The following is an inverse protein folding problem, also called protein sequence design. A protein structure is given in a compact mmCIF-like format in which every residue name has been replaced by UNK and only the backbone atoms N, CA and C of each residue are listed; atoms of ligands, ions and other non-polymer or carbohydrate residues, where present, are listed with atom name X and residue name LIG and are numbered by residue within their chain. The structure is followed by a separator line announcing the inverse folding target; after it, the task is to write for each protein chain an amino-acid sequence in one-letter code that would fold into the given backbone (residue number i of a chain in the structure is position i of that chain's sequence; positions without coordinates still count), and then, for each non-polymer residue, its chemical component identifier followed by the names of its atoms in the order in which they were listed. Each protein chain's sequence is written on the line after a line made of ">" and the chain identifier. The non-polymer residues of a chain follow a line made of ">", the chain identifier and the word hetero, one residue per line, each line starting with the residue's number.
data_IF_020338353747
#
_entry.id   IF_020338353747
#
_cell.length_a   1.000
_cell.length_b   1.000
_cell.length_c   1.000
_cell.angle_alpha   90.00
_cell.angle_beta   90.00
_cell.angle_gamma   90.00
#
_symmetry.space_group_name_H-M   'P 1'
#
loop_
_entity.id
_entity.type
_entity.pdbx_description
1 polymer ?
#
# COMPACT_ATOMS: atom_id res chain seq x y z
N UNK A 1 -20.81 10.29 -4.50
CA UNK A 1 -19.97 9.20 -4.80
C UNK A 1 -18.91 10.13 -5.54
N UNK A 2 -17.71 9.90 -5.29
CA UNK A 2 -16.75 10.51 -5.84
C UNK A 2 -16.41 9.57 -7.46
N UNK A 3 -16.48 9.91 -8.98
CA UNK A 3 -16.41 9.20 -9.64
C UNK A 3 -15.13 8.78 -9.93
N UNK A 4 -14.95 7.16 -10.28
CA UNK A 4 -13.79 6.74 -10.40
C UNK A 4 -13.08 7.06 -11.88
N UNK A 5 -12.07 7.19 -12.16
CA UNK A 5 -11.57 7.55 -13.43
C UNK A 5 -11.63 6.13 -14.20
N UNK A 6 -12.04 6.48 -16.03
CA UNK A 6 -12.09 5.38 -16.62
C UNK A 6 -10.60 4.28 -16.48
N UNK A 7 -9.56 4.89 -16.58
CA UNK A 7 -8.55 3.89 -16.56
C UNK A 7 -8.45 3.59 -15.22
N UNK A 8 -8.97 4.08 -14.22
CA UNK A 8 -8.66 3.10 -12.88
C UNK A 8 -9.89 2.22 -13.00
N UNK A 9 -10.89 2.15 -13.51
CA UNK A 9 -12.39 1.44 -13.21
C UNK A 9 -12.03 0.37 -14.62
N UNK A 10 -11.24 0.45 -15.79
CA UNK A 10 -10.82 -0.26 -16.07
C UNK A 10 -9.94 -1.41 -15.65
N UNK A 11 -8.67 -1.15 -15.04
CA UNK A 11 -8.05 -1.93 -14.22
C UNK A 11 -8.30 -2.43 -12.98
N UNK A 12 -9.83 -2.08 -12.45
CA UNK A 12 -10.68 -2.94 -11.01
C UNK A 12 -11.11 -4.17 -11.89
N UNK A 13 -11.90 -3.84 -13.40
CA UNK A 13 -12.26 -4.79 -13.73
C UNK A 13 -11.56 -5.52 -14.38
N UNK A 14 -10.34 -5.72 -14.65
CA UNK A 14 -9.57 -6.32 -14.78
C UNK A 14 -8.55 -7.18 -14.04
N UNK A 15 -8.66 -6.67 -12.97
CA UNK A 15 -8.06 -7.44 -11.32
C UNK A 15 -8.76 -8.81 -11.68
N UNK A 16 -10.17 -8.83 -11.86
CA UNK A 16 -10.81 -10.04 -12.10
C UNK A 16 -11.21 -10.95 -10.55
N UNK A 17 -11.69 -9.87 -9.82
CA UNK A 17 -12.47 -10.54 -8.41
C UNK A 17 -13.80 -10.69 -8.38
N UNK A 18 -14.01 -12.43 -7.53
CA UNK A 18 -14.84 -13.13 -8.29
C UNK A 18 -15.70 -13.04 -6.75
N UNK A 19 -17.09 -12.82 -6.74
CA UNK A 19 -18.10 -13.06 -5.94
C UNK A 19 -18.20 -13.85 -5.26
N UNK A 20 -18.38 -14.05 -3.64
CA UNK A 20 -18.51 -14.72 -2.76
C UNK A 20 -17.39 -15.45 -1.94
N UNK A 21 -16.28 -14.96 -2.24
CA UNK A 21 -14.78 -14.94 -1.87
C UNK A 21 -14.38 -13.67 -1.00
N UNK A 22 -13.56 -14.41 -0.13
CA UNK A 22 -13.13 -12.78 0.77
C UNK A 22 -11.86 -12.51 0.17
N UNK A 23 -11.85 -10.92 0.53
CA UNK A 23 -10.52 -10.18 -0.05
C UNK A 23 -9.67 -9.42 0.66
N UNK A 24 -8.51 -9.61 0.07
CA UNK A 24 -7.51 -8.30 0.95
C UNK A 24 -7.25 -7.46 -0.45
N UNK A 25 -7.59 -6.47 0.43
CA UNK A 25 -6.70 -5.37 -0.92
C UNK A 25 -5.50 -4.62 -0.08
N UNK A 26 -4.63 -4.55 -0.60
CA UNK A 26 -2.98 -3.97 -0.22
C UNK A 26 -2.34 -3.01 -0.55
N UNK A 27 -1.81 -2.09 0.14
CA UNK A 27 -1.13 -1.06 -0.80
C UNK A 27 0.31 -1.96 -0.87
N UNK A 28 1.16 -1.23 -1.72
CA UNK A 28 2.25 -1.35 -1.93
C UNK A 28 3.33 -0.99 -1.33
N UNK A 29 3.35 0.46 -1.33
CA UNK A 29 4.43 1.35 -0.53
C UNK A 29 4.88 0.92 0.85
N UNK A 30 4.98 0.73 1.59
CA UNK A 30 5.66 0.54 2.98
C UNK A 30 4.45 -0.46 3.47
N UNK A 31 4.35 -1.10 3.10
CA UNK A 31 3.15 -2.43 3.12
C UNK A 31 3.97 -3.80 2.74
N UNK A 32 4.44 -3.60 1.23
CA UNK A 32 4.82 -4.55 0.56
C UNK A 32 6.51 -4.63 0.04
N UNK A 33 6.52 -3.37 0.08
CA UNK A 33 8.38 -3.13 -0.07
C UNK A 33 8.41 -1.88 0.51
N UNK A 34 9.98 -2.05 1.58
CA UNK A 34 10.22 -0.69 2.08
C UNK A 34 10.78 0.61 1.61
N UNK A 35 9.90 1.32 1.06
CA UNK A 35 9.67 2.23 -0.14
C UNK A 35 10.52 3.46 0.68
N UNK A 36 9.76 3.67 1.61
CA UNK A 36 10.43 4.90 2.27
C UNK A 36 12.34 4.94 2.79
N UNK A 37 12.50 4.35 2.93
CA UNK A 37 14.09 3.67 3.31
C UNK A 37 15.07 3.85 1.92
N UNK A 38 14.10 3.25 0.87
CA UNK A 38 14.95 2.95 -0.69
C UNK A 38 14.80 4.40 -1.30
N UNK A 39 13.61 5.24 -0.96
CA UNK A 39 14.03 6.40 -1.57
C UNK A 39 14.49 7.51 -0.80
N UNK A 40 14.79 7.33 0.30
CA UNK A 40 15.71 8.08 0.99
C UNK A 40 17.30 8.43 -0.04
N UNK A 41 17.86 6.83 0.40
CA UNK A 41 19.04 6.82 -0.53
C UNK A 41 19.18 6.69 -1.79
N UNK A 42 18.09 7.17 -2.49
CA UNK A 42 18.07 7.57 -3.78
C UNK A 42 17.99 9.10 -3.61
N UNK A 43 17.48 10.11 -2.91
CA UNK A 43 17.69 11.41 -2.98
C UNK A 43 18.73 11.66 -2.25
N UNK A 44 19.35 11.37 -1.22
CA UNK A 44 20.48 11.68 -0.46
C UNK A 44 22.33 11.38 -1.72
N UNK A 45 21.70 10.52 -2.52
CA UNK A 45 22.92 10.40 -3.47
C UNK A 45 22.58 11.28 -4.57
N UNK A 46 21.54 12.02 -4.82
CA UNK A 46 21.20 13.44 -5.45
C UNK A 46 21.35 14.82 -4.66
N UNK A 47 22.02 14.29 -3.48
CA UNK A 47 22.36 16.23 -2.75
C UNK A 47 21.27 16.64 -2.34
N UNK A 48 20.30 15.89 -1.95
CA UNK A 48 19.45 16.19 -0.91
C UNK A 48 18.99 15.18 0.12
N UNK A 49 18.68 15.85 1.73
CA UNK A 49 18.46 14.59 2.71
C UNK A 49 17.16 14.59 3.56
N UNK A 50 16.76 13.45 4.23
CA UNK A 50 15.32 13.33 4.62
C UNK A 50 15.22 13.62 6.22
N UNK A 51 14.59 14.80 6.62
CA UNK A 51 13.96 15.01 8.12
C UNK A 51 13.14 14.12 8.93
N UNK A 52 13.68 13.49 8.95
CA UNK A 52 12.99 12.27 10.46
C UNK A 52 12.14 12.72 11.03
N UNK A 53 11.42 13.84 11.20
CA UNK A 53 10.49 14.61 11.80
C UNK A 53 8.95 14.43 11.90
N UNK A 54 8.41 14.07 10.83
CA UNK A 54 7.33 13.55 10.46
C UNK A 54 7.18 12.40 9.61
N UNK A 55 5.77 11.81 9.52
CA UNK A 55 5.34 10.80 8.86
C UNK A 55 5.62 11.28 7.05
N UNK A 56 5.24 12.59 7.37
CA UNK A 56 5.21 13.13 5.26
C UNK A 56 6.37 13.38 4.58
N UNK A 57 6.52 13.12 3.58
CA UNK A 57 7.60 12.93 2.82
C UNK A 57 7.95 15.02 2.62
N UNK A 58 6.69 15.33 2.17
CA UNK A 58 6.43 16.94 2.10
C UNK A 58 6.94 17.41 3.34
N UNK A 59 7.84 18.49 3.48
CA UNK A 59 8.41 19.28 4.53
C UNK A 59 9.25 18.37 5.12
N UNK A 60 9.43 17.36 5.04
CA UNK A 60 10.92 16.57 5.32
C UNK A 60 12.18 16.31 4.67
N UNK A 61 11.99 16.48 2.99
CA UNK A 61 13.25 16.95 1.95
C UNK A 61 14.15 18.02 2.06
N UNK A 62 15.19 17.82 2.28
CA UNK A 62 15.72 19.31 2.16
C UNK A 62 17.25 18.97 1.79
N UNK A 63 17.06 20.47 0.44
CA UNK A 63 18.74 20.35 0.07
C UNK A 63 19.83 20.38 0.90
N UNK A 64 21.12 19.39 0.43
CA UNK A 64 21.95 19.65 1.52
C UNK A 64 23.11 21.25 1.27
N UNK A 65 22.89 21.60 -0.30
CA UNK A 65 23.67 22.41 -0.46
C UNK A 65 23.15 23.94 0.55
N UNK A 66 22.08 23.95 0.96
CA UNK A 66 21.75 25.04 1.19
C UNK A 66 20.61 25.41 2.67
N UNK A 67 20.20 23.65 2.65
CA UNK A 67 19.00 23.34 3.75
C UNK A 67 17.51 24.01 3.81
N UNK A 68 17.21 24.31 2.33
CA UNK A 68 16.18 24.61 2.06
C UNK A 68 15.34 23.54 2.16
N UNK A 69 14.09 23.90 2.51
CA UNK A 69 12.79 22.91 2.30
C UNK A 69 12.45 22.42 0.94
N UNK A 70 12.10 21.00 0.64
CA UNK A 70 11.67 21.40 -0.83
C UNK A 70 10.05 21.39 -0.73
N UNK A 71 9.63 22.23 -0.89
CA UNK A 71 7.76 22.32 -1.40
C UNK A 71 7.22 20.91 -2.51
N UNK A 72 5.83 21.06 -2.16
CA UNK A 72 5.12 19.33 -2.68
C UNK A 72 5.26 19.35 -4.15
N UNK A 73 5.30 20.11 -4.85
CA UNK A 73 5.78 19.87 -6.59
C UNK A 73 7.41 19.39 -6.56
N UNK A 74 8.40 19.91 -5.86
CA UNK A 74 9.66 19.41 -6.15
C UNK A 74 9.87 18.39 -5.37
N UNK A 75 9.32 18.03 -3.68
CA UNK A 75 8.93 16.40 -3.30
C UNK A 75 8.27 15.80 -4.59
N UNK A 76 7.60 15.85 -5.72
CA UNK A 76 6.47 15.18 -6.77
C UNK A 76 7.44 14.65 -7.63
N UNK A 77 8.19 15.87 -7.89
CA UNK A 77 9.42 15.23 -8.89
C UNK A 77 10.85 14.77 -8.45
N UNK A 78 10.90 14.76 -7.07
CA UNK A 78 11.69 13.48 -6.83
C UNK A 78 10.94 12.15 -6.50
N UNK A 79 10.46 12.25 -6.50
CA UNK A 79 8.88 10.53 -6.25
C UNK A 79 9.03 10.46 -7.60
N UNK A 80 8.54 11.17 -9.15
CA UNK A 80 8.58 10.44 -10.23
C UNK A 80 9.58 10.37 -10.73
N UNK A 81 10.86 10.78 -10.10
CA UNK A 81 12.24 10.04 -11.02
C UNK A 81 12.52 9.23 -10.31
N UNK A 82 12.60 8.83 -9.11
CA UNK A 82 12.26 7.46 -8.10
C UNK A 82 11.43 6.46 -8.75
N UNK A 83 10.45 6.83 -9.34
CA UNK A 83 9.88 5.65 -9.55
C UNK A 83 10.16 4.87 -10.91
N UNK A 84 10.89 6.12 -11.81
CA UNK A 84 11.12 5.65 -13.14
C UNK A 84 12.16 5.12 -13.29
N UNK A 85 13.18 5.22 -12.42
CA UNK A 85 14.53 4.23 -12.27
C UNK A 85 14.60 3.37 -10.99
N UNK A 86 13.87 2.78 -10.17
CA UNK A 86 13.75 2.15 -9.28
C UNK A 86 12.75 1.24 -8.81
N UNK A 87 11.64 1.99 -8.93
CA UNK A 87 10.36 0.56 -9.03
C UNK A 87 10.03 -0.17 -9.24
N UNK A 88 11.26 -1.11 -9.79
CA UNK A 88 11.85 -2.36 -10.01
C UNK A 88 12.81 -2.87 -8.48
N UNK A 89 13.14 -2.22 -8.44
CA UNK A 89 14.46 -2.37 -7.51
C UNK A 89 14.22 -2.25 -5.73
N UNK A 90 12.91 -2.05 -4.99
CA UNK A 90 12.44 -1.65 -4.12
C UNK A 90 12.46 -2.75 -3.41
N UNK A 91 13.03 -3.17 -1.95
CA UNK A 91 13.16 -4.26 -1.11
C UNK A 91 11.68 -4.62 -1.07
N UNK A 92 11.29 -6.33 -1.25
CA UNK A 92 10.26 -6.56 -0.41
C UNK A 92 10.56 -6.21 1.21
N UNK A 93 9.06 -6.49 1.53
CA UNK A 93 9.30 -6.06 3.27
C UNK A 93 9.16 -7.65 3.07
N UNK A 94 10.34 -8.40 4.66
CA UNK A 94 9.97 -9.86 5.41
C UNK A 94 8.72 -10.44 5.75
N UNK A 95 8.46 -11.48 5.15
CA UNK A 95 7.08 -12.23 5.85
C UNK A 95 6.34 -11.84 4.86
N UNK A 96 6.35 -10.70 3.93
CA UNK A 96 5.49 -10.57 2.94
C UNK A 96 4.31 -11.61 1.75
N UNK A 97 5.92 -11.92 1.37
CA UNK A 97 5.59 -12.74 -0.07
C UNK A 97 4.89 -14.19 0.52
N UNK A 98 5.70 -14.98 2.02
CA UNK A 98 4.98 -16.00 2.68
C UNK A 98 3.83 -15.80 2.93
N UNK A 99 3.04 -14.69 3.51
CA UNK A 99 2.25 -14.14 4.04
C UNK A 99 0.93 -14.25 3.01
N UNK A 100 0.99 -13.64 2.62
CA UNK A 100 -0.25 -13.58 0.92
C UNK A 100 -0.35 -15.01 0.36
N UNK A 101 1.18 -15.73 0.25
CA UNK A 101 0.94 -16.83 -0.42
C UNK A 101 0.30 -18.06 0.14
N UNK A 102 0.14 -17.98 1.82
CA UNK A 102 -0.80 -18.31 2.70
C UNK A 102 -2.10 -18.04 2.78
N UNK A 103 -2.53 -17.21 2.64
CA UNK A 103 -3.85 -16.32 2.44
C UNK A 103 -4.40 -16.90 1.40
N UNK A 104 -3.16 -16.59 0.19
CA UNK A 104 -4.32 -17.21 -1.45
C UNK A 104 -4.40 -18.43 -0.89
N UNK A 105 -3.74 -19.37 -0.84
CA UNK A 105 -3.92 -20.88 -0.46
C UNK A 105 -5.56 -21.06 0.63
N UNK A 106 -5.44 -20.42 1.11
CA UNK A 106 -6.84 -20.65 2.14
C UNK A 106 -7.90 -19.77 1.24
N UNK A 107 -7.72 -19.14 0.13
CA UNK A 107 -8.95 -18.80 -0.92
C UNK A 107 -9.25 -17.45 -0.51
N UNK A 108 -8.05 -16.71 -0.31
CA UNK A 108 -8.25 -15.08 -0.28
C UNK A 108 -7.82 -14.58 -1.57
N UNK A 109 -8.91 -13.47 -1.79
CA UNK A 109 -8.14 -13.11 -3.17
C UNK A 109 -7.80 -11.59 -3.07
N UNK A 110 -6.82 -11.65 -3.47
CA UNK A 110 -5.44 -10.52 -3.31
C UNK A 110 -5.24 -9.25 -4.22
N UNK A 111 -6.09 -8.19 -4.24
CA UNK A 111 -5.54 -7.42 -5.22
C UNK A 111 -4.74 -6.05 -4.44
N UNK A 112 -3.64 -5.38 -5.21
CA UNK A 112 -2.55 -4.39 -4.93
C UNK A 112 -3.06 -3.36 -5.18
N UNK A 113 -3.55 -1.95 -4.44
CA UNK A 113 -4.74 -0.67 -5.02
C UNK A 113 -2.82 0.26 -4.63
N UNK A 114 -2.79 0.68 -5.36
CA UNK A 114 -1.58 1.63 -5.00
C UNK A 114 -1.23 2.89 -5.61
N UNK A 115 -1.23 4.02 -5.57
CA UNK A 115 -1.09 5.37 -5.72
C UNK A 115 0.40 5.61 -6.40
N UNK A 116 1.08 4.74 -7.05
CA UNK A 116 2.47 5.34 -8.00
C UNK A 116 1.93 6.02 -9.40
N UNK A 117 2.79 6.88 -10.03
CA UNK A 117 2.71 6.79 -11.28
C UNK A 117 2.32 5.90 -12.53
N UNK A 118 1.08 6.04 -12.88
CA UNK A 118 0.49 5.22 -14.03
C UNK A 118 1.51 4.18 -15.02
N UNK A 119 2.34 5.72 -15.35
CA UNK A 119 3.31 4.87 -16.19
C UNK A 119 4.22 4.10 -15.77
N UNK A 120 3.97 3.29 -14.46
CA UNK A 120 5.00 2.46 -13.37
C UNK A 120 4.61 1.49 -13.18
N UNK A 121 2.91 1.27 -13.79
CA UNK A 121 2.20 -0.05 -13.36
C UNK A 121 3.12 -1.31 -13.62
N UNK A 122 3.58 -1.20 -14.86
CA UNK A 122 4.26 -2.75 -15.95
C UNK A 122 5.68 -2.46 -14.54
N UNK A 123 6.12 -1.84 -14.28
CA UNK A 123 7.80 -2.28 -13.05
C UNK A 123 7.01 -2.53 -11.62
N UNK A 124 6.14 -2.04 -11.58
CA UNK A 124 5.64 -2.61 -9.94
C UNK A 124 4.99 -3.81 -10.33
N UNK A 125 4.45 -4.44 -10.96
CA UNK A 125 3.89 -5.57 -11.64
C UNK A 125 4.65 -6.37 -11.75
N UNK A 126 6.26 -6.52 -12.53
CA UNK A 126 7.74 -6.86 -12.91
C UNK A 126 7.64 -7.36 -11.37
N UNK A 127 8.52 -5.87 -10.59
CA UNK A 127 8.71 -5.90 -8.78
C UNK A 127 7.90 -7.18 -8.15
N UNK A 128 6.89 -7.41 -7.89
CA UNK A 128 5.73 -8.02 -7.67
C UNK A 128 6.19 -9.60 -8.01
N UNK A 129 6.33 -9.91 -9.27
CA UNK A 129 6.20 -10.98 -9.96
C UNK A 129 7.66 -11.56 -9.46
N UNK A 130 8.63 -11.07 -9.61
CA UNK A 130 10.07 -11.42 -9.03
C UNK A 130 10.39 -11.38 -7.54
N UNK A 131 9.36 -11.36 -6.70
CA UNK A 131 9.29 -11.19 -5.29
C UNK A 131 7.96 -12.19 -4.79
N UNK A 132 8.11 -12.96 -5.81
CA UNK A 132 6.60 -13.94 -5.56
C UNK A 132 4.87 -13.68 -5.14
N UNK A 133 4.75 -12.24 -5.71
CA UNK A 133 3.67 -11.62 -5.35
C UNK A 133 2.90 -11.64 -6.21
N UNK A 134 2.95 -12.01 -7.31
CA UNK A 134 2.23 -12.17 -8.52
C UNK A 134 0.68 -11.89 -8.68
N UNK A 135 -0.03 -10.67 -8.06
CA UNK A 135 -0.90 -10.03 -7.39
C UNK A 135 -1.15 -9.14 -8.49
N UNK A 136 -3.12 -9.19 -8.98
CA UNK A 136 -3.15 -8.11 -9.86
C UNK A 136 -3.05 -6.58 -9.28
N UNK A 137 -2.45 -5.50 -9.92
CA UNK A 137 -2.19 -4.81 -9.19
C UNK A 137 -3.00 -3.51 -10.18
N UNK A 138 -3.56 -2.51 -9.66
CA UNK A 138 -4.43 -1.39 -10.17
C UNK A 138 -3.49 -0.04 -9.43
N UNK A 139 -3.84 0.85 -10.35
CA UNK A 139 -2.82 2.21 -10.12
C UNK A 139 -4.55 2.86 -9.64
N UNK A 140 -4.16 3.93 -8.67
CA UNK A 140 -5.30 4.72 -8.24
C UNK A 140 -4.52 6.07 -8.12
N UNK A 141 -5.37 7.05 -8.17
CA UNK A 141 -4.94 8.40 -8.16
C UNK A 141 -6.23 8.87 -7.17
N UNK A 142 -5.50 9.85 -6.35
CA UNK A 142 -5.96 10.58 -5.03
C UNK A 142 -6.66 9.44 -4.17
N UNK A 143 -7.72 9.62 -3.41
CA UNK A 143 -8.26 8.61 -1.88
C UNK A 143 -8.77 7.52 -2.55
N UNK A 144 -8.07 5.80 -1.81
CA UNK A 144 -8.23 4.55 -2.17
C UNK A 144 -9.81 4.77 -1.90
N UNK A 145 -10.49 5.46 -1.39
CA UNK A 145 -11.94 4.80 -0.65
C UNK A 145 -12.77 4.23 -1.94
N UNK A 146 -12.78 5.23 -2.49
CA UNK A 146 -13.89 4.75 -3.97
C UNK A 146 -13.51 3.37 -4.72
N UNK A 147 -12.14 3.02 -5.03
CA UNK A 147 -11.63 1.74 -6.09
C UNK A 147 -11.63 0.40 -4.72
N UNK A 148 -11.29 0.85 -3.09
CA UNK A 148 -11.48 -0.42 -2.41
C UNK A 148 -13.24 -0.58 -2.22
N UNK A 149 -13.63 0.09 -2.27
CA UNK A 149 -15.95 0.02 -1.91
C UNK A 149 -15.93 -0.78 -3.23
N UNK A 150 -15.62 0.16 -4.69
CA UNK A 150 -15.88 -1.35 -5.88
C UNK A 150 -15.18 -2.56 -5.59
N UNK A 151 -14.13 -2.87 -5.06
CA UNK A 151 -13.68 -3.87 -5.44
C UNK A 151 -14.48 -5.06 -3.58
N UNK A 152 -14.54 -3.92 -2.88
CA UNK A 152 -15.64 -4.74 -1.75
C UNK A 152 -17.00 -5.40 -2.12
N UNK A 153 -17.61 -4.32 -2.97
CA UNK A 153 -18.89 -4.40 -3.15
C UNK A 153 -19.00 -5.90 -4.92
N UNK A 154 -17.73 -5.75 -5.38
CA UNK A 154 -17.23 -7.09 -6.57
C UNK A 154 -17.43 -8.30 -5.78
N UNK A 155 -16.14 -8.58 -4.72
CA UNK A 155 -16.44 -9.78 -3.68
C UNK A 155 -17.55 -9.83 -2.96
N UNK A 156 -18.66 -8.70 -2.31
CA UNK A 156 -19.80 -9.40 -1.60
C UNK A 156 -19.52 -10.19 -0.98
N UNK A 157 -18.47 -10.38 -0.39
CA UNK A 157 -17.95 -11.15 0.89
C UNK A 157 -17.07 -10.58 2.03
N UNK A 158 -16.24 -10.96 3.28
CA UNK A 158 -15.20 -10.24 3.82
C UNK A 158 -14.34 -9.77 3.38
N UNK A 159 -13.82 -8.66 3.64
CA UNK A 159 -12.77 -7.57 2.80
C UNK A 159 -11.96 -7.05 3.91
N UNK A 160 -10.52 -6.86 3.66
CA UNK A 160 -9.55 -6.24 5.09
C UNK A 160 -8.72 -5.11 3.43
N UNK A 161 -8.53 -4.11 3.92
CA UNK A 161 -8.09 -2.93 3.53
C UNK A 161 -6.93 -2.87 4.57
N UNK A 162 -5.49 -3.28 4.30
CA UNK A 162 -3.95 -2.59 4.29
C UNK A 162 -3.44 -1.76 3.68
N UNK A 163 -2.78 -0.58 4.70
CA UNK A 163 -2.53 0.54 3.97
C UNK A 163 -1.43 1.41 4.93
N UNK A 164 -0.17 1.57 5.30
CA UNK A 164 0.72 2.75 5.42
C UNK A 164 -0.33 4.03 5.89
N UNK A 165 -1.22 4.69 4.97
CA UNK A 165 -1.62 5.70 4.77
C UNK A 165 -2.98 6.22 5.77
N UNK A 166 -2.59 7.29 7.00
CA UNK A 166 -3.88 7.41 7.24
C UNK A 166 -5.58 8.28 7.02
N UNK A 167 -4.99 9.13 5.97
CA UNK A 167 -5.89 9.39 5.01
C UNK A 167 -7.00 8.22 3.88
N UNK A 168 -6.28 7.37 3.67
CA UNK A 168 -6.94 6.28 3.22
C UNK A 168 -7.47 5.38 3.62
N UNK A 169 -7.07 5.16 5.12
CA UNK A 169 -8.16 4.40 6.07
C UNK A 169 -9.45 5.12 6.54
N UNK A 170 -9.50 6.31 6.41
CA UNK A 170 -10.61 7.39 6.67
C UNK A 170 -11.13 7.15 5.44
N UNK A 171 -10.83 7.29 4.05
CA UNK A 171 -11.51 7.26 3.14
C UNK A 171 -11.80 6.05 2.47
N UNK A 172 -11.54 4.92 3.06
CA UNK A 172 -11.76 3.84 3.27
C UNK A 172 -13.36 3.47 4.10
N UNK A 173 -13.23 3.56 5.01
CA UNK A 173 -13.82 3.92 6.31
C UNK A 173 -15.48 4.54 5.75
N UNK A 174 -15.13 5.85 5.18
CA UNK A 174 -16.14 6.56 4.68
C UNK A 174 -17.14 6.23 3.35
N UNK A 175 -16.17 5.40 2.69
CA UNK A 175 -16.75 5.16 0.89
C UNK A 175 -17.77 3.18 1.38
N UNK A 176 -16.75 2.67 2.20
CA UNK A 176 -17.35 1.57 3.00
C UNK A 176 -16.94 0.66 4.54
N UNK A 177 -17.78 1.09 5.02
CA UNK A 177 -17.19 0.72 6.74
C UNK A 177 -17.24 -0.49 6.97
N UNK A 178 -17.66 -1.25 6.22
CA UNK A 178 -17.55 -2.67 6.70
C UNK A 178 -16.15 -3.45 6.44
N UNK A 179 -15.33 -2.89 5.20
CA UNK A 179 -14.00 -3.05 5.15
C UNK A 179 -13.22 -2.91 6.46
N UNK A 180 -12.76 -4.40 6.98
CA UNK A 180 -12.06 -4.05 8.01
C UNK A 180 -10.43 -3.18 7.56
N UNK A 181 -10.08 -2.58 8.30
CA UNK A 181 -8.71 -1.40 8.02
C UNK A 181 -7.44 -2.13 8.95
N UNK A 182 -6.26 -2.08 8.53
CA UNK A 182 -5.29 -2.51 9.60
C UNK A 182 -4.43 -1.76 8.87
N UNK A 183 -3.77 -1.23 9.83
CA UNK A 183 -2.64 0.21 9.56
C UNK A 183 -1.40 -0.40 9.53
N UNK A 184 -0.64 -0.53 8.58
CA UNK A 184 1.04 -1.08 8.73
C UNK A 184 1.91 -0.22 8.07
N UNK A 185 3.17 -0.19 8.44
CA UNK A 185 4.17 0.58 8.65
C UNK A 185 5.48 -0.26 8.63
N UNK A 186 6.01 -0.59 7.20
CA UNK A 186 6.84 -1.42 7.35
C UNK A 186 8.46 -0.84 7.67
N UNK A 187 8.77 0.75 7.47
CA UNK A 187 9.66 1.18 8.07
C UNK A 187 9.29 1.14 9.34
N UNK A 188 10.43 0.75 10.71
CA UNK A 188 9.86 0.77 11.98
C UNK A 188 10.45 2.34 12.34
N UNK A 189 11.53 2.91 11.93
CA UNK A 189 11.51 4.73 11.95
C UNK A 189 10.59 5.27 12.29
N UNK A 190 9.80 5.18 10.93
CA UNK A 190 8.51 5.70 10.17
C UNK A 190 7.29 5.36 10.98
N UNK A 191 7.18 4.15 11.55
CA UNK A 191 5.87 3.60 12.08
C UNK A 191 5.89 4.41 13.34
N UNK A 192 7.24 4.78 14.11
CA UNK A 192 7.15 5.42 15.29
C UNK A 192 6.94 7.17 15.09
N UNK A 193 6.46 7.43 13.72
CA UNK A 193 6.41 8.72 13.57
C UNK A 193 4.61 9.27 13.15
N UNK A 194 3.72 8.25 13.32
CA UNK A 194 2.61 8.04 13.09
C UNK A 194 2.07 7.15 13.79
N UNK A 195 0.58 7.74 14.78
CA UNK A 195 -0.23 7.18 15.33
C UNK A 195 -1.51 6.24 14.80
N UNK A 196 -2.01 4.87 15.16
CA UNK A 196 -2.78 4.45 14.86
C UNK A 196 -4.24 5.37 14.36
N UNK A 197 -4.18 5.52 12.86
CA UNK A 197 -5.59 6.11 12.89
C UNK A 197 -6.83 5.53 13.51
N UNK A 198 -7.82 6.78 13.72
CA UNK A 198 -9.15 5.98 14.52
C UNK A 198 -9.90 5.34 13.65
N UNK A 199 -10.10 5.19 12.43
CA UNK A 199 -10.50 4.56 11.07
C UNK A 199 -9.98 2.83 11.06
N UNK A 200 -8.71 2.97 11.53
CA UNK A 200 -8.50 1.26 11.62
C UNK A 200 -8.36 0.62 12.48
N UNK A 201 -8.57 -0.63 12.29
CA UNK A 201 -9.27 -1.30 13.42
C UNK A 201 -7.97 -2.67 14.11
N UNK A 202 -7.03 -2.56 13.61
CA UNK A 202 -5.66 -2.92 14.11
C UNK A 202 -4.73 -2.46 13.71
N UNK A 203 -3.24 -2.54 14.22
CA UNK A 203 -2.04 -1.90 13.78
C UNK A 203 -1.17 -2.78 14.49
N UNK A 204 -0.84 -3.67 13.55
CA UNK A 204 -0.07 -4.70 13.48
C UNK A 204 1.27 -4.59 13.28
N UNK A 205 2.49 -4.71 14.08
CA UNK A 205 3.86 -4.16 13.59
C UNK A 205 4.74 -4.98 12.73
N UNK A 206 4.18 -6.45 12.64
CA UNK A 206 5.31 -7.71 11.46
C UNK A 206 4.28 -8.33 10.70
N UNK A 207 4.58 -8.73 9.80
CA UNK A 207 3.61 -9.34 8.93
C UNK A 207 3.47 -10.55 9.49
N UNK A 208 4.08 -11.38 10.33
CA UNK A 208 3.37 -12.40 11.07
C UNK A 208 2.21 -12.24 11.73
N UNK A 209 2.37 -11.22 12.64
CA UNK A 209 0.54 -10.39 13.03
C UNK A 209 -0.03 -9.97 11.80
N UNK A 210 0.36 -9.45 11.18
CA UNK A 210 -0.27 -8.60 10.10
C UNK A 210 -0.97 -9.80 9.63
N UNK A 211 -0.93 -11.48 9.07
CA UNK A 211 -1.49 -11.91 8.51
C UNK A 211 -2.53 -13.08 9.50
N UNK A 212 -2.45 -13.22 10.87
CA UNK A 212 -3.07 -13.34 11.71
C UNK A 212 -4.17 -12.32 12.02
N UNK A 213 -4.20 -11.11 11.70
CA UNK A 213 -5.47 -10.43 12.03
C UNK A 213 -6.30 -10.18 10.83
N UNK A 214 -5.80 -9.85 9.22
CA UNK A 214 -6.26 -10.91 8.25
C UNK A 214 -6.97 -11.83 8.24
N UNK A 215 -6.41 -12.93 8.87
CA UNK A 215 -7.43 -13.54 8.82
C UNK A 215 -8.88 -14.42 9.16
N UNK A 216 -8.28 -13.68 10.91
CA UNK A 216 -9.20 -13.12 11.74
C UNK A 216 -10.36 -12.34 11.25
N UNK A 217 -10.04 -11.09 10.46
CA UNK A 217 -11.06 -10.43 10.00
C UNK A 217 -11.78 -10.87 8.71
N UNK A 218 -11.28 -12.05 8.36
CA UNK A 218 -12.01 -12.83 7.10
C UNK A 218 -12.48 -13.78 7.49
N UNK A 219 -12.68 -14.03 9.01
CA UNK A 219 -13.25 -15.36 9.27
C UNK A 219 -12.76 -16.85 8.68
N UNK A 220 -11.11 -16.85 8.69
CA UNK A 220 -10.46 -17.74 8.52
C UNK A 220 -10.18 -18.00 9.06
N UNK A 221 -10.89 -19.92 9.34
CA UNK A 221 -10.65 -20.89 10.86
C UNK A 221 -8.78 -20.80 10.15
N UNK A 222 -8.12 -20.54 11.45
CA UNK A 222 -6.93 -21.38 11.47
C UNK A 222 -7.05 -23.17 11.21
N UNK A 223 -7.18 -23.42 10.01
CA UNK A 223 -6.51 -25.00 10.41
C UNK A 223 -5.35 -25.07 11.49
N UNK A 224 -5.96 -25.92 12.37
CA UNK A 224 -4.74 -26.45 12.95
C UNK A 224 -3.84 -27.63 12.34
N UNK A 225 -3.02 -27.47 12.33
CA UNK A 225 -1.94 -28.86 12.04
C UNK A 225 -2.12 -29.54 12.74
#
# INVERSE_FOLDING_TARGET
>A
MTRLPAATLAQLEAAGVEAGRPLLISDADEVLFRFVETFVDHIEERGYSFDWSSFRLTGNVRRTSDGAVLDQPQVFALLQHFFAERAEDIPPVPGAAEALARLARAGVQIVVLTNIPVAQRDARRAALARNRMPYPVVVNTGDKGPAAAWLASRAGGPAVFIDDGPNNHASVKQAAPGIACLHFVATERLARLVEKPPEADGRPEDWPTLEREIAASLGLTCGGT
#
